data_IF_658995405267
#
_entry.id   IF_658995405267
#
_cell.length_a   1.000
_cell.length_b   1.000
_cell.length_c   1.000
_cell.angle_alpha   90.00
_cell.angle_beta   90.00
_cell.angle_gamma   90.00
#
_symmetry.space_group_name_H-M   'P 1'
#
loop_
_entity.id
_entity.type
_entity.pdbx_description
1 polymer ?
#
# COMPACT_ATOMS: atom_id res chain seq x y z
N UNK A 1 -10.71 -42.90 57.40
CA UNK A 1 -11.21 -42.45 56.18
C UNK A 1 -10.46 -40.97 55.99
N UNK A 2 -9.72 -40.83 54.92
CA UNK A 2 -9.95 -39.14 54.57
C UNK A 2 -10.48 -38.34 53.98
N UNK A 3 -11.28 -37.73 54.91
CA UNK A 3 -12.53 -36.90 54.51
C UNK A 3 -11.46 -35.58 53.45
N UNK A 4 -11.77 -35.66 52.50
CA UNK A 4 -11.47 -34.13 51.49
C UNK A 4 -12.99 -33.02 52.12
N UNK A 5 -12.69 -32.03 52.19
CA UNK A 5 -12.96 -30.98 52.22
C UNK A 5 -13.26 -29.65 51.35
N UNK A 6 -14.10 -28.73 50.83
CA UNK A 6 -13.52 -27.35 50.70
C UNK A 6 -15.14 -26.82 51.11
N UNK A 7 -14.95 -25.49 51.24
CA UNK A 7 -16.10 -24.50 51.21
C UNK A 7 -16.87 -24.40 49.96
N UNK A 8 -17.59 -24.12 49.92
CA UNK A 8 -18.97 -23.99 48.88
C UNK A 8 -19.29 -22.44 48.84
N UNK A 9 -19.85 -22.29 47.41
CA UNK A 9 -20.34 -21.15 47.03
C UNK A 9 -21.54 -20.71 47.93
N UNK A 10 -22.09 -21.27 49.16
CA UNK A 10 -22.88 -21.26 50.85
C UNK A 10 -22.19 -20.57 51.71
N UNK A 11 -20.83 -20.54 51.40
CA UNK A 11 -20.23 -20.71 53.11
C UNK A 11 -20.13 -22.10 53.85
N UNK A 12 -20.72 -23.23 53.09
CA UNK A 12 -21.31 -24.36 53.97
C UNK A 12 -19.51 -25.11 53.85
N UNK A 13 -19.26 -25.95 55.09
CA UNK A 13 -18.52 -27.16 54.77
C UNK A 13 -18.63 -28.36 53.78
N UNK A 14 -18.38 -28.60 52.43
CA UNK A 14 -18.88 -30.20 51.93
C UNK A 14 -17.55 -30.73 51.79
N UNK A 15 -18.17 -31.94 52.83
CA UNK A 15 -17.00 -32.85 52.58
C UNK A 15 -17.35 -34.17 51.41
N UNK A 16 -15.98 -34.68 51.04
CA UNK A 16 -16.58 -35.26 49.67
C UNK A 16 -15.22 -36.59 49.78
N UNK A 17 -16.02 -37.82 49.27
CA UNK A 17 -15.03 -38.85 49.26
C UNK A 17 -14.54 -38.93 48.31
N UNK A 18 -13.04 -40.29 47.92
CA UNK A 18 -12.42 -40.54 46.99
C UNK A 18 -12.91 -40.71 45.67
N UNK A 19 -14.08 -41.40 45.68
CA UNK A 19 -14.82 -41.66 44.27
C UNK A 19 -15.05 -40.37 43.72
N UNK A 20 -15.65 -39.46 44.39
CA UNK A 20 -15.74 -37.90 44.41
C UNK A 20 -15.24 -37.10 43.37
N UNK A 21 -13.57 -37.26 44.12
CA UNK A 21 -12.31 -37.01 43.55
C UNK A 21 -11.82 -37.98 42.19
N UNK A 22 -11.78 -38.76 41.90
CA UNK A 22 -11.48 -39.52 40.94
C UNK A 22 -12.05 -39.52 39.92
N UNK A 23 -13.27 -39.19 39.90
CA UNK A 23 -14.37 -39.43 38.54
C UNK A 23 -14.20 -37.03 38.55
N UNK A 24 -14.33 -36.52 39.32
CA UNK A 24 -13.94 -35.19 39.19
C UNK A 24 -12.60 -35.05 38.45
N UNK A 25 -11.48 -35.78 38.78
CA UNK A 25 -10.30 -35.66 38.05
C UNK A 25 -10.07 -35.81 36.85
N UNK A 26 -10.65 -37.25 36.59
CA UNK A 26 -11.34 -37.85 34.73
C UNK A 26 -11.95 -36.85 34.11
N UNK A 27 -13.15 -36.25 34.43
CA UNK A 27 -13.79 -35.39 33.70
C UNK A 27 -13.02 -33.71 33.66
N UNK A 28 -12.31 -33.50 34.25
CA UNK A 28 -11.23 -32.00 34.49
C UNK A 28 -10.29 -32.92 33.42
N UNK A 29 -9.40 -33.98 32.88
CA UNK A 29 -8.74 -34.29 32.39
C UNK A 29 -9.30 -34.20 30.97
N UNK A 30 -11.06 -34.86 30.76
CA UNK A 30 -11.35 -34.90 29.64
C UNK A 30 -11.89 -33.47 28.92
N UNK A 31 -12.27 -32.43 29.83
CA UNK A 31 -12.14 -31.69 29.28
C UNK A 31 -11.21 -30.79 28.91
N UNK A 32 -10.21 -30.46 29.65
CA UNK A 32 -9.21 -29.72 29.50
C UNK A 32 -8.63 -30.82 28.24
N UNK A 33 -8.47 -31.72 27.77
CA UNK A 33 -7.82 -31.83 26.16
C UNK A 33 -8.99 -31.73 24.92
N UNK A 34 -10.20 -31.27 25.10
CA UNK A 34 -10.87 -30.87 24.25
C UNK A 34 -11.25 -29.14 24.32
N UNK A 35 -10.20 -28.49 25.05
CA UNK A 35 -10.45 -27.08 26.01
C UNK A 35 -9.27 -26.41 24.91
N UNK A 36 -9.99 -24.93 23.76
CA UNK A 36 -8.60 -24.90 23.24
C UNK A 36 -7.05 -24.30 24.08
N UNK A 37 -7.84 -23.46 25.44
CA UNK A 37 -6.99 -23.12 26.29
C UNK A 37 -5.89 -24.13 27.52
N UNK A 38 -6.63 -25.01 27.25
CA UNK A 38 -6.14 -26.40 28.30
C UNK A 38 -6.72 -25.92 29.38
N UNK A 39 -7.70 -25.33 29.61
CA UNK A 39 -8.69 -25.17 30.86
C UNK A 39 -10.00 -26.11 31.25
N UNK A 40 -10.07 -26.29 31.82
CA UNK A 40 -11.31 -27.00 32.36
C UNK A 40 -12.44 -25.69 32.69
N UNK A 41 -13.74 -25.93 31.82
CA UNK A 41 -14.91 -25.44 31.82
C UNK A 41 -15.54 -26.23 32.94
N UNK A 42 -15.49 -25.48 34.54
CA UNK A 42 -16.04 -25.79 35.82
C UNK A 42 -17.05 -25.51 35.66
N UNK A 43 -18.04 -25.20 34.94
CA UNK A 43 -20.00 -24.83 34.88
C UNK A 43 -19.93 -26.32 33.94
N UNK A 44 -19.33 -26.51 32.94
CA UNK A 44 -20.00 -27.94 32.18
C UNK A 44 -19.36 -29.32 33.11
N UNK A 45 -17.85 -29.15 33.85
CA UNK A 45 -17.68 -29.89 34.78
C UNK A 45 -18.66 -30.42 36.10
N UNK A 46 -19.24 -29.27 36.13
CA UNK A 46 -20.24 -29.96 37.76
C UNK A 46 -21.35 -30.04 36.48
N UNK A 47 -21.91 -30.17 35.67
CA UNK A 47 -22.91 -30.66 34.87
C UNK A 47 -22.55 -32.00 34.71
N UNK A 48 -21.47 -32.86 34.52
CA UNK A 48 -21.50 -34.03 34.46
C UNK A 48 -21.08 -34.64 35.58
N UNK A 49 -20.82 -33.86 36.71
CA UNK A 49 -20.38 -34.09 37.86
C UNK A 49 -21.46 -34.92 38.68
N UNK A 50 -22.71 -34.00 38.30
CA UNK A 50 -24.39 -34.36 38.50
C UNK A 50 -25.13 -35.29 37.96
N UNK A 51 -24.79 -35.58 36.87
CA UNK A 51 -25.07 -36.82 35.72
C UNK A 51 -24.38 -37.76 36.52
N UNK A 52 -22.67 -37.98 36.79
CA UNK A 52 -22.16 -39.29 37.62
C UNK A 52 -22.71 -39.21 38.74
N UNK A 53 -23.53 -38.74 39.39
CA UNK A 53 -24.55 -39.19 40.72
C UNK A 53 -23.64 -38.24 41.97
N UNK A 54 -23.20 -37.27 41.36
CA UNK A 54 -22.22 -36.19 42.56
C UNK A 54 -22.60 -35.19 42.80
N UNK A 55 -23.68 -34.67 43.44
CA UNK A 55 -24.69 -33.61 43.04
C UNK A 55 -23.83 -32.33 44.23
N UNK A 56 -23.01 -32.79 44.83
CA UNK A 56 -22.26 -32.19 46.04
C UNK A 56 -20.83 -31.40 45.23
N UNK A 57 -20.64 -31.43 44.16
CA UNK A 57 -19.69 -30.70 43.15
C UNK A 57 -19.68 -28.80 43.38
N UNK A 58 -18.79 -27.86 42.76
CA UNK A 58 -19.25 -26.95 43.02
C UNK A 58 -18.60 -26.30 41.66
N UNK A 59 -18.66 -25.08 41.33
CA UNK A 59 -17.77 -23.98 40.35
C UNK A 59 -16.75 -23.09 40.87
N UNK A 60 -17.01 -22.91 42.15
CA UNK A 60 -15.88 -22.07 42.84
C UNK A 60 -14.47 -22.36 43.11
N UNK A 61 -13.33 -21.32 43.79
CA UNK A 61 -12.41 -21.34 43.29
C UNK A 61 -11.78 -22.73 44.74
N UNK A 62 -12.32 -22.83 45.83
CA UNK A 62 -12.20 -23.56 46.86
C UNK A 62 -12.36 -25.26 46.14
N UNK A 63 -13.38 -25.30 45.19
CA UNK A 63 -13.60 -26.61 44.75
C UNK A 63 -12.42 -26.92 43.81
N UNK A 64 -12.31 -26.34 42.75
CA UNK A 64 -11.32 -25.79 41.66
C UNK A 64 -9.80 -26.12 42.63
N UNK A 65 -9.45 -25.33 43.26
CA UNK A 65 -7.94 -25.90 44.14
C UNK A 65 -8.11 -26.92 44.75
N UNK A 66 -9.47 -28.05 45.12
CA UNK A 66 -9.13 -29.15 46.19
C UNK A 66 -9.04 -30.53 44.75
N UNK A 67 -9.95 -30.20 43.62
CA UNK A 67 -9.42 -30.97 43.00
C UNK A 67 -8.11 -30.99 42.08
N UNK A 68 -7.24 -29.77 42.19
CA UNK A 68 -5.84 -29.53 41.64
C UNK A 68 -5.09 -30.10 42.99
N UNK A 69 -5.07 -30.27 44.48
CA UNK A 69 -4.52 -30.48 44.91
C UNK A 69 -4.47 -32.13 45.00
N UNK A 70 -5.38 -32.44 44.66
CA UNK A 70 -5.20 -34.23 44.85
C UNK A 70 -5.29 -34.42 43.53
N UNK A 71 -5.14 -33.87 42.40
CA UNK A 71 -4.21 -33.74 41.50
C UNK A 71 -3.12 -34.62 41.12
N UNK A 72 -2.48 -32.95 42.36
CA UNK A 72 -0.70 -33.39 42.86
C UNK A 72 -0.56 -34.08 43.71
N UNK A 73 -1.63 -34.96 44.38
CA UNK A 73 -1.50 -35.94 45.63
C UNK A 73 -1.41 -37.26 45.02
N UNK A 74 -2.12 -37.27 43.91
CA UNK A 74 -2.26 -38.62 43.13
C UNK A 74 -1.32 -38.62 41.98
N UNK A 75 -0.67 -37.52 41.50
CA UNK A 75 0.50 -37.54 41.26
C UNK A 75 2.14 -38.01 41.33
N UNK A 76 2.01 -37.51 42.46
CA UNK A 76 2.79 -37.41 43.43
C UNK A 76 2.70 -38.92 44.48
N UNK A 77 1.93 -39.41 44.06
CA UNK A 77 1.80 -41.22 44.45
C UNK A 77 2.06 -42.29 43.58
N UNK A 78 1.61 -41.58 42.50
CA UNK A 78 1.43 -42.30 41.22
C UNK A 78 2.98 -42.34 40.46
N UNK A 79 4.21 -42.37 41.06
CA UNK A 79 5.28 -42.94 40.43
C UNK A 79 5.59 -44.32 40.26
N UNK A 80 4.63 -44.66 40.96
CA UNK A 80 4.08 -46.75 40.44
C UNK A 80 2.97 -46.78 39.70
N UNK A 81 2.60 -47.23 38.57
CA UNK A 81 2.30 -48.05 38.10
C UNK A 81 1.15 -47.77 37.67
N UNK A 82 -0.31 -47.44 38.27
CA UNK A 82 -1.31 -47.88 38.19
C UNK A 82 -2.61 -47.32 37.46
N UNK A 83 -1.75 -46.28 36.79
CA UNK A 83 -2.54 -45.56 35.91
C UNK A 83 -2.74 -45.64 34.02
N UNK A 84 -1.46 -46.12 33.84
CA UNK A 84 -1.31 -46.70 32.58
C UNK A 84 -2.49 -47.95 31.71
N UNK A 85 -2.96 -48.60 32.39
CA UNK A 85 -4.23 -49.68 31.82
C UNK A 85 -5.44 -48.98 30.97
N UNK A 86 -5.68 -48.06 31.95
CA UNK A 86 -7.40 -47.42 31.49
C UNK A 86 -7.19 -46.63 30.15
N UNK A 87 -5.51 -46.77 29.41
CA UNK A 87 -5.82 -46.42 28.12
C UNK A 87 -5.88 -47.04 26.89
N UNK A 88 -6.58 -48.16 27.52
CA UNK A 88 -5.63 -49.18 25.76
C UNK A 88 -7.06 -50.42 25.71
N UNK A 89 -8.35 -49.12 25.42
CA UNK A 89 -9.49 -49.67 24.93
C UNK A 89 -9.32 -48.67 23.26
N UNK A 90 -9.00 -49.75 22.60
CA UNK A 90 -8.97 -49.50 20.85
C UNK A 90 -9.99 -48.39 20.30
N UNK A 91 -11.24 -48.20 20.88
CA UNK A 91 -12.05 -47.56 20.32
C UNK A 91 -12.19 -46.49 20.87
N UNK A 92 -11.93 -46.00 22.05
CA UNK A 92 -11.22 -44.33 22.24
C UNK A 92 -10.44 -44.11 21.49
N UNK A 93 -9.08 -44.54 21.08
CA UNK A 93 -8.20 -44.22 20.58
C UNK A 93 -8.71 -44.09 19.24
N UNK A 94 -9.82 -44.51 18.53
CA UNK A 94 -10.17 -44.25 16.67
C UNK A 94 -11.25 -43.12 17.15
N UNK A 95 -11.65 -42.93 18.39
CA UNK A 95 -12.65 -41.98 18.43
C UNK A 95 -12.09 -40.86 18.57
N UNK A 96 -10.69 -40.56 19.68
CA UNK A 96 -10.04 -39.39 19.56
C UNK A 96 -9.05 -38.94 19.00
N UNK A 97 -8.83 -40.10 18.20
CA UNK A 97 -8.18 -39.23 16.35
C UNK A 97 -9.05 -38.71 15.84
N UNK A 98 -10.05 -39.55 15.85
CA UNK A 98 -11.36 -38.87 14.64
C UNK A 98 -11.74 -37.46 15.22
N UNK A 99 -11.96 -37.38 16.55
CA UNK A 99 -12.39 -36.10 17.04
C UNK A 99 -11.05 -34.56 16.64
N UNK A 100 -10.07 -35.13 17.02
CA UNK A 100 -8.94 -34.05 16.71
C UNK A 100 -8.76 -33.59 14.93
N UNK A 101 -9.35 -34.73 14.65
CA UNK A 101 -9.17 -34.42 13.06
C UNK A 101 -10.45 -33.48 12.96
N UNK A 102 -11.61 -33.85 13.24
CA UNK A 102 -13.05 -33.05 13.24
C UNK A 102 -12.43 -31.76 13.35
N UNK A 103 -11.78 -31.39 14.63
CA UNK A 103 -11.30 -30.19 15.16
C UNK A 103 -9.87 -29.67 14.61
N UNK A 104 -9.61 -29.80 14.12
CA UNK A 104 -8.13 -29.69 12.94
C UNK A 104 -8.67 -29.01 11.40
N UNK A 105 -9.88 -29.80 11.29
CA UNK A 105 -10.78 -29.53 9.80
C UNK A 105 -11.41 -28.33 10.45
N UNK A 106 -12.04 -27.88 11.54
CA UNK A 106 -12.84 -26.77 12.39
C UNK A 106 -12.20 -25.77 12.04
N UNK A 107 -10.97 -25.84 12.48
CA UNK A 107 -10.09 -24.20 12.96
C UNK A 107 -9.86 -24.20 11.54
N UNK A 108 -9.21 -25.13 10.21
CA UNK A 108 -9.06 -25.20 9.48
C UNK A 108 -10.16 -23.98 8.32
N UNK A 109 -11.47 -24.40 8.68
CA UNK A 109 -12.75 -23.96 7.83
C UNK A 109 -12.96 -22.67 8.27
N UNK A 110 -12.74 -22.16 9.86
CA UNK A 110 -12.61 -20.76 10.10
C UNK A 110 -11.62 -19.93 9.66
N UNK A 111 -10.01 -20.41 9.09
CA UNK A 111 -9.31 -19.41 8.87
C UNK A 111 -9.86 -19.17 7.36
N UNK A 112 -10.22 -19.91 7.37
CA UNK A 112 -10.70 -20.72 5.03
C UNK A 112 -12.31 -19.19 5.42
N UNK A 113 -12.98 -19.75 6.09
CA UNK A 113 -13.99 -18.57 6.26
C UNK A 113 -13.57 -17.06 6.82
N UNK A 114 -12.72 -16.58 7.50
CA UNK A 114 -11.93 -15.03 7.42
C UNK A 114 -11.45 -14.79 6.11
N UNK A 115 -10.78 -15.80 5.50
CA UNK A 115 -10.17 -14.93 4.22
C UNK A 115 -11.18 -14.62 3.18
N UNK A 116 -12.22 -15.66 2.75
CA UNK A 116 -13.58 -15.53 2.42
C UNK A 116 -13.80 -14.05 2.51
N UNK A 117 -14.48 -13.80 3.80
CA UNK A 117 -15.00 -12.81 4.40
C UNK A 117 -13.94 -11.50 4.21
N UNK A 118 -12.81 -11.70 4.30
CA UNK A 118 -11.81 -10.43 3.65
C UNK A 118 -11.91 -10.29 2.40
N UNK A 119 -12.12 -11.29 1.52
CA UNK A 119 -11.99 -11.10 -0.15
C UNK A 119 -13.60 -10.67 -0.33
N UNK A 120 -14.06 -10.90 0.19
CA UNK A 120 -15.85 -10.59 0.26
C UNK A 120 -15.97 -9.06 0.42
N UNK A 121 -15.44 -8.42 1.39
CA UNK A 121 -14.89 -7.16 2.15
C UNK A 121 -14.41 -6.39 0.92
N UNK A 122 -13.54 -6.90 -0.06
CA UNK A 122 -11.89 -6.04 -0.84
C UNK A 122 -12.85 -5.99 -1.84
N UNK A 123 -14.01 -7.23 -2.83
CA UNK A 123 -14.75 -6.86 -3.68
C UNK A 123 -15.20 -6.23 -3.48
N UNK A 124 -16.26 -6.08 -2.32
CA UNK A 124 -17.21 -5.12 -2.49
C UNK A 124 -17.25 -3.52 -2.22
N UNK A 125 -15.38 -3.35 -1.80
CA UNK A 125 -15.21 -1.84 -1.70
C UNK A 125 -14.72 -1.93 -3.04
N UNK A 126 -13.91 -2.58 -3.81
CA UNK A 126 -13.39 -2.07 -5.17
C UNK A 126 -14.71 -1.60 -6.33
N UNK A 127 -15.34 -2.74 -5.61
CA UNK A 127 -16.99 -2.63 -6.78
C UNK A 127 -17.93 -1.43 -6.73
N UNK A 128 -17.61 -0.56 -5.36
CA UNK A 128 -18.56 0.74 -4.77
C UNK A 128 -17.20 1.66 -5.33
N UNK A 129 -15.80 1.94 -5.71
CA UNK A 129 -14.98 2.14 -6.24
C UNK A 129 -14.69 2.79 -7.41
N UNK A 130 -15.20 1.37 -8.34
CA UNK A 130 -15.00 1.53 -9.56
C UNK A 130 -16.41 2.32 -10.41
N UNK A 131 -17.32 1.72 -9.44
CA UNK A 131 -19.04 2.55 -9.62
C UNK A 131 -18.60 4.00 -9.51
N UNK A 132 -18.29 4.70 -8.57
CA UNK A 132 -17.84 6.06 -8.16
C UNK A 132 -17.23 6.64 -9.20
N UNK A 133 -16.05 5.52 -9.49
CA UNK A 133 -15.19 6.51 -11.05
C UNK A 133 -15.77 6.59 -11.79
N UNK A 134 -16.60 5.46 -12.22
CA UNK A 134 -17.40 5.69 -13.60
C UNK A 134 -18.37 6.82 -13.36
N UNK A 135 -18.92 7.02 -12.29
CA UNK A 135 -19.93 8.13 -11.58
C UNK A 135 -19.10 9.66 -11.94
N UNK A 136 -18.13 9.47 -11.63
CA UNK A 136 -17.54 10.61 -11.68
C UNK A 136 -16.56 11.22 -13.28
N UNK A 137 -16.11 10.06 -13.82
CA UNK A 137 -16.09 10.49 -15.10
C UNK A 137 -17.44 10.96 -16.14
N UNK A 138 -18.38 10.24 -15.86
CA UNK A 138 -19.55 10.82 -16.40
C UNK A 138 -19.92 11.94 -16.87
N UNK A 139 -19.57 12.77 -14.94
CA UNK A 139 -19.90 14.21 -15.13
C UNK A 139 -18.79 15.54 -15.15
N UNK A 140 -18.11 14.76 -15.91
CA UNK A 140 -16.79 15.50 -16.40
C UNK A 140 -17.13 15.69 -18.03
N UNK A 141 -16.76 17.59 -18.07
CA UNK A 141 -16.93 17.66 -19.50
C UNK A 141 -15.49 17.79 -20.20
N UNK A 142 -15.60 16.95 -21.11
CA UNK A 142 -14.11 16.74 -21.71
C UNK A 142 -13.87 17.68 -22.45
N UNK A 143 -15.30 18.23 -23.50
CA UNK A 143 -15.41 19.14 -24.42
C UNK A 143 -14.56 20.35 -24.17
N UNK A 144 -14.37 21.16 -23.06
CA UNK A 144 -13.71 22.32 -21.88
C UNK A 144 -12.55 22.34 -22.54
N UNK A 145 -11.62 20.49 -23.10
CA UNK A 145 -10.58 20.55 -23.25
C UNK A 145 -10.33 20.63 -25.26
N UNK A 146 -10.81 22.05 -25.40
CA UNK A 146 -10.84 22.40 -27.14
C UNK A 146 -9.55 22.23 -27.35
N UNK A 147 -9.14 21.45 -28.80
CA UNK A 147 -7.95 21.41 -29.13
C UNK A 147 -7.79 22.55 -29.95
N UNK A 148 -6.95 23.64 -29.86
CA UNK A 148 -7.07 24.74 -30.91
C UNK A 148 -5.85 24.19 -31.69
N UNK A 149 -5.82 24.32 -32.87
CA UNK A 149 -4.67 23.74 -34.28
C UNK A 149 -3.67 24.60 -33.74
N UNK A 150 -2.16 24.31 -33.68
CA UNK A 150 -1.33 24.51 -33.45
C UNK A 150 -1.23 25.67 -34.97
N UNK A 151 -1.16 26.67 -34.44
CA UNK A 151 -1.01 28.23 -35.74
C UNK A 151 0.45 27.32 -36.37
N UNK A 152 0.13 26.88 -37.86
CA UNK A 152 1.41 26.82 -38.65
C UNK A 152 2.15 27.83 -39.19
N UNK A 153 2.34 27.92 -37.30
CA UNK A 153 3.70 28.84 -37.54
C UNK A 153 4.58 28.22 -38.84
N UNK A 154 5.11 28.54 -39.82
CA UNK A 154 6.18 28.82 -40.63
C UNK A 154 7.05 27.52 -40.01
N UNK A 155 7.58 26.67 -41.16
CA UNK A 155 8.60 25.71 -40.76
C UNK A 155 9.99 26.35 -41.14
N UNK A 156 10.12 27.29 -39.93
CA UNK A 156 11.55 27.40 -39.50
C UNK A 156 12.18 26.51 -39.43
N UNK A 157 13.19 26.86 -40.05
CA UNK A 157 14.54 26.11 -40.52
C UNK A 157 14.85 25.45 -38.63
N UNK A 158 14.94 24.28 -38.57
CA UNK A 158 15.40 23.65 -36.84
C UNK A 158 16.59 24.15 -36.43
N UNK A 159 17.19 25.58 -35.77
CA UNK A 159 18.24 26.22 -35.69
C UNK A 159 19.44 24.76 -34.38
N UNK A 160 18.50 24.37 -33.77
CA UNK A 160 19.04 23.36 -32.39
C UNK A 160 18.52 22.29 -32.48
N UNK A 161 19.14 21.39 -32.50
CA UNK A 161 18.25 19.99 -32.04
C UNK A 161 18.02 19.66 -30.69
N UNK A 162 17.69 20.61 -29.97
CA UNK A 162 17.73 20.16 -28.50
C UNK A 162 16.59 19.59 -27.38
N UNK A 163 16.62 18.66 -26.75
CA UNK A 163 15.57 17.56 -26.90
C UNK A 163 15.08 17.99 -25.20
N UNK A 164 13.91 17.51 -24.45
CA UNK A 164 13.78 17.52 -23.26
C UNK A 164 12.63 16.91 -22.67
N UNK A 165 13.09 16.58 -21.28
CA UNK A 165 12.21 15.56 -20.40
C UNK A 165 11.63 16.21 -19.36
N UNK A 166 9.90 16.88 -19.06
CA UNK A 166 9.43 17.27 -18.27
C UNK A 166 9.18 16.17 -17.48
N UNK A 167 9.53 16.33 -16.02
CA UNK A 167 9.46 14.80 -15.20
C UNK A 167 8.20 15.29 -14.07
N UNK A 168 7.13 14.89 -14.33
CA UNK A 168 6.10 15.06 -13.41
C UNK A 168 6.01 13.44 -12.54
N UNK A 169 6.50 14.02 -11.00
CA UNK A 169 5.78 12.88 -9.89
C UNK A 169 5.42 13.60 -8.75
N UNK A 170 4.70 12.35 -7.94
CA UNK A 170 5.04 12.68 -6.51
C UNK A 170 3.61 14.31 -6.43
N UNK A 171 2.74 13.88 -6.97
CA UNK A 171 1.32 15.11 -7.25
C UNK A 171 0.76 14.98 -5.99
N UNK A 172 0.19 13.81 -5.91
CA UNK A 172 -0.68 13.31 -4.17
C UNK A 172 -1.94 14.25 -4.37
N UNK A 173 -2.73 14.05 -5.42
CA UNK A 173 -4.00 14.76 -5.55
C UNK A 173 -4.42 14.07 -4.70
N UNK A 174 -5.26 15.12 -3.48
CA UNK A 174 -6.30 14.53 -2.85
C UNK A 174 -5.64 15.19 -1.34
N UNK A 175 -4.25 15.36 -1.15
CA UNK A 175 -3.48 15.78 -0.22
C UNK A 175 -4.10 16.95 0.21
N UNK A 176 -4.03 17.23 1.73
CA UNK A 176 -4.91 18.23 2.51
C UNK A 176 -3.77 19.01 3.47
N UNK A 177 -2.51 19.44 2.85
CA UNK A 177 -1.53 20.52 3.97
C UNK A 177 -1.86 21.86 4.34
N UNK A 178 -1.99 21.85 5.64
CA UNK A 178 -2.62 23.49 6.03
C UNK A 178 -1.36 23.50 6.54
N UNK A 179 -0.71 25.02 6.64
CA UNK A 179 0.34 25.27 7.12
C UNK A 179 1.56 24.73 7.86
N UNK A 180 2.09 24.24 7.06
CA UNK A 180 3.05 22.89 7.91
C UNK A 180 4.51 23.76 6.82
N UNK A 181 5.28 24.66 7.69
CA UNK A 181 6.29 25.50 7.71
C UNK A 181 6.76 26.36 6.74
N UNK A 182 5.15 27.11 6.51
CA UNK A 182 4.80 28.20 5.60
C UNK A 182 3.74 27.16 4.15
N UNK A 183 4.45 26.27 4.09
CA UNK A 183 3.77 25.39 3.11
C UNK A 183 1.98 25.25 2.96
N UNK A 184 1.10 25.31 1.94
CA UNK A 184 -0.34 24.58 2.15
C UNK A 184 -0.58 24.04 0.77
N UNK A 185 -1.40 23.07 0.91
CA UNK A 185 -1.44 22.38 -0.05
C UNK A 185 -3.51 21.71 -0.29
N UNK A 186 -3.75 21.72 -1.27
CA UNK A 186 -5.00 21.23 -1.58
C UNK A 186 -5.40 21.28 -3.22
N UNK A 187 -6.30 20.75 -3.99
CA UNK A 187 -6.09 20.49 -5.31
C UNK A 187 -6.76 22.30 -5.73
N UNK A 188 -6.93 23.75 -5.41
CA UNK A 188 -7.07 24.80 -5.39
C UNK A 188 -5.32 25.01 -5.88
N UNK A 189 -4.81 24.28 -5.00
CA UNK A 189 -2.58 25.40 -4.99
C UNK A 189 -2.52 24.44 -5.96
N UNK A 190 -2.72 22.82 -5.77
CA UNK A 190 -2.06 22.01 -7.00
C UNK A 190 -2.72 22.06 -8.82
N UNK A 191 -3.70 22.88 -9.01
CA UNK A 191 -3.93 24.08 -10.38
C UNK A 191 -3.29 25.07 -10.25
N UNK A 192 -3.06 25.82 -9.23
CA UNK A 192 -2.22 26.88 -9.92
C UNK A 192 -0.61 26.15 -9.93
N UNK A 193 0.17 25.58 -8.95
CA UNK A 193 1.10 25.04 -9.41
C UNK A 193 1.56 24.12 -10.42
N UNK A 194 0.16 23.59 -10.98
CA UNK A 194 0.46 23.13 -12.05
C UNK A 194 0.31 23.84 -13.38
N UNK A 195 -0.07 24.88 -13.42
CA UNK A 195 -0.26 26.06 -14.42
C UNK A 195 0.98 26.92 -14.32
N UNK A 196 1.55 27.23 -13.40
CA UNK A 196 3.17 27.44 -12.99
C UNK A 196 4.70 26.62 -13.78
N UNK A 197 3.91 25.65 -13.32
CA UNK A 197 4.91 24.41 -14.19
C UNK A 197 5.09 24.21 -15.86
N UNK A 198 3.29 24.42 -16.13
CA UNK A 198 3.90 24.33 -17.30
C UNK A 198 4.18 25.76 -18.06
N UNK A 199 4.00 26.67 -17.11
CA UNK A 199 4.52 28.39 -17.63
C UNK A 199 5.79 28.20 -17.86
N UNK A 200 6.78 27.61 -16.73
CA UNK A 200 8.09 27.35 -16.41
C UNK A 200 8.26 26.31 -17.54
N UNK A 201 7.88 25.24 -18.44
CA UNK A 201 8.47 24.06 -18.73
C UNK A 201 8.44 24.73 -20.36
N UNK A 202 7.49 25.75 -21.08
CA UNK A 202 7.27 26.43 -22.05
C UNK A 202 8.00 27.82 -21.96
N UNK A 203 8.71 28.04 -21.04
CA UNK A 203 9.55 29.30 -21.21
C UNK A 203 11.25 28.38 -21.39
N UNK A 204 11.61 27.63 -20.74
CA UNK A 204 12.41 26.65 -21.24
C UNK A 204 12.13 26.24 -22.65
N UNK A 205 11.31 25.39 -22.89
CA UNK A 205 11.48 25.11 -24.21
C UNK A 205 11.40 26.54 -25.24
N UNK A 206 10.87 27.34 -24.84
CA UNK A 206 11.04 28.44 -25.87
C UNK A 206 12.79 28.62 -25.85
N UNK A 207 13.47 28.86 -24.68
CA UNK A 207 15.05 29.33 -24.24
C UNK A 207 15.66 28.08 -25.03
N UNK A 208 15.52 26.92 -25.28
CA UNK A 208 16.43 26.02 -25.49
C UNK A 208 15.78 25.95 -26.71
N UNK A 209 14.87 26.49 -27.85
CA UNK A 209 14.20 25.82 -28.81
C UNK A 209 13.91 24.11 -29.35
N UNK A 210 13.29 23.56 -27.88
CA UNK A 210 12.71 22.87 -27.59
C UNK A 210 11.30 22.80 -28.99
N UNK A 211 10.95 21.84 -29.85
CA UNK A 211 9.99 21.62 -30.34
C UNK A 211 8.91 19.67 -30.24
N UNK A 212 9.83 19.01 -29.81
CA UNK A 212 9.50 18.03 -28.93
C UNK A 212 9.87 17.81 -27.52
N UNK A 213 8.67 17.95 -26.74
CA UNK A 213 9.10 17.90 -25.52
C UNK A 213 8.23 16.21 -24.58
N UNK A 214 9.04 15.54 -24.04
CA UNK A 214 8.46 14.29 -23.60
C UNK A 214 8.38 14.46 -21.92
N UNK A 215 6.65 14.13 -21.98
CA UNK A 215 6.55 14.15 -20.23
C UNK A 215 6.24 12.94 -19.74
N UNK A 216 7.16 12.68 -18.44
CA UNK A 216 7.11 11.30 -18.03
C UNK A 216 6.55 11.82 -17.00
N UNK A 217 5.57 10.71 -16.42
CA UNK A 217 5.04 10.65 -15.01
C UNK A 217 5.84 9.81 -14.25
N UNK A 218 6.63 9.81 -12.86
CA UNK A 218 7.21 8.81 -12.09
C UNK A 218 6.37 8.13 -11.19
N UNK A 219 4.95 8.56 -11.20
CA UNK A 219 3.87 7.67 -10.29
C UNK A 219 3.59 9.15 -9.25
N UNK A 220 2.80 8.00 -7.69
CA UNK A 220 2.32 9.20 -6.59
C UNK A 220 1.34 10.27 -7.30
N UNK A 221 0.42 9.79 -8.18
CA UNK A 221 -0.46 11.32 -8.78
C UNK A 221 -1.79 11.14 -7.54
N UNK A 222 -1.68 10.61 -6.94
CA UNK A 222 -2.65 10.75 -5.75
C UNK A 222 -2.28 10.23 -4.54
N UNK A 223 -3.10 10.70 -3.75
CA UNK A 223 -2.56 10.66 -2.18
C UNK A 223 -2.89 9.55 -1.57
N UNK A 224 -4.25 8.80 -2.03
CA UNK A 224 -4.60 7.76 -2.00
C UNK A 224 -4.95 7.02 -0.16
N UNK A 225 -6.06 7.90 -0.29
CA UNK A 225 -6.71 7.94 1.07
C UNK A 225 -7.20 6.37 1.91
N UNK A 226 -6.79 5.39 1.61
CA UNK A 226 -6.91 4.30 1.79
C UNK A 226 -6.10 3.09 2.48
N UNK A 227 -4.64 4.12 1.60
CA UNK A 227 -3.25 3.27 1.76
C UNK A 227 -2.88 2.42 3.39
N UNK A 228 -2.39 3.49 4.00
CA UNK A 228 -2.40 3.30 5.74
C UNK A 228 -3.27 3.46 6.45
N UNK A 229 -3.79 2.49 7.49
CA UNK A 229 -4.82 2.51 8.19
C UNK A 229 -5.10 3.55 9.58
N UNK A 230 -4.33 4.59 9.73
CA UNK A 230 -3.77 4.69 10.72
C UNK A 230 -3.74 6.42 10.68
N UNK A 231 -3.66 7.36 9.84
CA UNK A 231 -3.77 8.74 9.60
C UNK A 231 -3.92 9.56 8.40
N UNK A 232 -3.79 8.94 7.06
CA UNK A 232 -4.20 9.49 6.07
C UNK A 232 -5.42 9.73 5.55
N UNK A 233 -6.20 8.97 5.77
CA UNK A 233 -7.98 9.56 5.92
C UNK A 233 -8.06 10.87 6.34
N UNK A 234 -7.51 11.05 7.53
CA UNK A 234 -8.12 12.60 8.20
C UNK A 234 -7.10 13.83 7.47
N UNK A 235 -6.13 13.93 6.56
CA UNK A 235 -5.18 14.94 5.64
C UNK A 235 -5.46 14.65 3.89
N UNK A 236 -6.76 14.46 4.14
CA UNK A 236 -6.98 14.18 2.68
C UNK A 236 -8.69 14.97 1.93
N UNK A 237 -8.34 15.73 1.09
CA UNK A 237 -9.82 16.41 0.75
C UNK A 237 -10.89 15.41 -0.15
N UNK A 238 -10.54 14.14 -0.36
CA UNK A 238 -11.62 13.76 -1.52
C UNK A 238 -11.34 12.09 -1.33
N UNK A 239 -12.33 11.06 -1.18
CA UNK A 239 -11.89 10.05 -1.52
C UNK A 239 -11.14 9.58 -2.90
N UNK A 240 -11.21 8.35 -2.75
CA UNK A 240 -10.00 7.64 -3.54
C UNK A 240 -10.36 8.10 -5.25
N UNK A 241 -11.89 7.74 -5.30
CA UNK A 241 -12.08 7.75 -7.00
C UNK A 241 -11.91 9.39 -7.73
N UNK A 242 -12.45 10.37 -6.63
CA UNK A 242 -12.16 11.58 -7.16
C UNK A 242 -10.96 12.52 -7.16
N UNK A 243 -9.61 11.85 -6.36
CA UNK A 243 -8.67 11.50 -6.54
C UNK A 243 -7.84 11.33 -8.51
N UNK A 244 -8.25 10.16 -8.56
CA UNK A 244 -8.07 9.51 -9.63
C UNK A 244 -8.90 10.39 -11.03
N UNK A 245 -10.05 10.96 -10.30
CA UNK A 245 -10.63 11.44 -11.77
C UNK A 245 -9.85 13.32 -11.58
N UNK A 246 -9.66 13.57 -10.55
CA UNK A 246 -8.88 15.02 -10.71
C UNK A 246 -7.62 15.30 -10.82
N UNK A 247 -7.04 13.82 -10.88
CA UNK A 247 -5.09 14.17 -11.12
C UNK A 247 -5.19 13.56 -12.79
N UNK A 248 -6.18 13.11 -13.39
CA UNK A 248 -6.73 12.80 -14.77
C UNK A 248 -6.83 13.67 -15.63
N UNK A 249 -8.14 14.58 -15.09
CA UNK A 249 -8.39 16.25 -15.61
C UNK A 249 -6.88 16.95 -15.72
N UNK A 250 -5.65 17.03 -14.14
CA UNK A 250 -4.95 17.87 -14.14
C UNK A 250 -3.53 17.25 -15.18
N UNK A 251 -3.57 16.46 -15.06
CA UNK A 251 -2.41 15.67 -15.99
C UNK A 251 -2.91 15.80 -17.94
N UNK A 252 -4.19 16.04 -18.08
CA UNK A 252 -4.81 16.04 -19.47
C UNK A 252 -4.25 17.42 -19.79
N UNK A 253 -5.19 18.52 -18.64
CA UNK A 253 -5.06 19.86 -19.26
C UNK A 253 -3.76 20.17 -18.93
N UNK A 254 -2.95 19.62 -18.14
CA UNK A 254 -0.96 20.03 -18.63
C UNK A 254 -0.49 19.63 -19.86
N UNK A 255 -1.06 18.12 -20.45
CA UNK A 255 -0.55 17.74 -21.40
C UNK A 255 -1.02 18.41 -22.94
N UNK A 256 -2.60 18.97 -22.66
CA UNK A 256 -2.99 19.49 -23.54
C UNK A 256 -2.87 21.39 -23.49
N UNK A 257 -2.59 21.79 -22.71
CA UNK A 257 -1.81 23.06 -23.04
C UNK A 257 -0.65 23.28 -23.42
N UNK A 258 0.45 22.24 -23.06
CA UNK A 258 1.97 22.35 -23.41
C UNK A 258 1.84 21.98 -24.99
N UNK A 259 0.85 21.04 -25.27
CA UNK A 259 0.69 20.54 -26.58
C UNK A 259 0.10 21.57 -27.68
N UNK A 260 -0.42 22.92 -27.47
CA UNK A 260 -0.46 23.71 -28.09
C UNK A 260 0.66 24.77 -28.95
N UNK A 261 1.80 24.55 -28.10
CA UNK A 261 2.86 25.29 -28.86
C UNK A 261 4.25 24.16 -28.67
N UNK A 262 4.25 23.21 -28.09
CA UNK A 262 5.24 21.82 -28.90
C UNK A 262 4.64 21.03 -28.83
N UNK A 263 5.37 19.53 -29.69
CA UNK A 263 4.75 18.32 -29.64
C UNK A 263 5.50 17.69 -28.42
N UNK A 264 4.00 17.02 -28.02
CA UNK A 264 4.42 16.21 -26.86
C UNK A 264 4.07 14.65 -26.92
N UNK A 265 5.16 14.11 -26.12
CA UNK A 265 4.69 12.56 -25.69
C UNK A 265 4.50 12.03 -24.10
N UNK A 266 3.69 11.37 -24.10
CA UNK A 266 3.23 11.71 -22.50
C UNK A 266 3.73 9.98 -22.28
N UNK A 267 4.03 9.62 -21.39
CA UNK A 267 4.61 8.81 -20.73
C UNK A 267 4.38 8.45 -19.26
N UNK A 268 4.01 7.29 -18.47
CA UNK A 268 3.49 7.06 -16.76
C UNK A 268 3.76 5.79 -16.31
N UNK A 269 4.47 6.12 -15.17
CA UNK A 269 4.20 5.05 -14.41
C UNK A 269 4.05 4.93 -12.81
N UNK A 270 3.63 3.73 -12.43
CA UNK A 270 3.45 3.70 -10.86
C UNK A 270 4.35 4.07 -10.10
N UNK A 271 3.54 4.84 -9.22
CA UNK A 271 4.83 5.40 -7.64
C UNK A 271 4.18 3.98 -6.49
N UNK A 272 4.49 4.19 -5.38
CA UNK A 272 3.77 3.68 -4.08
C UNK A 272 2.36 3.80 -3.67
N UNK A 273 2.18 5.46 -3.87
CA UNK A 273 0.89 5.83 -3.17
C UNK A 273 -0.41 5.14 -4.29
N UNK A 274 0.15 4.39 -5.30
CA UNK A 274 -0.46 4.37 -6.64
C UNK A 274 -1.25 2.41 -6.53
N UNK A 275 -0.72 1.77 -5.61
CA UNK A 275 -0.87 0.59 -5.35
C UNK A 275 -2.92 0.06 -5.38
N UNK A 276 -3.55 -0.81 -5.85
CA UNK A 276 -4.59 -0.57 -5.17
C UNK A 276 -4.62 -1.65 -3.99
N UNK A 277 -3.55 -2.11 -3.21
CA UNK A 277 -3.78 -2.52 -2.15
C UNK A 277 -2.82 -1.94 -0.89
N UNK A 278 -3.37 -1.43 0.13
CA UNK A 278 -2.16 -0.78 1.43
C UNK A 278 -1.33 -1.67 2.18
N UNK A 279 -1.13 -2.77 2.16
CA UNK A 279 -0.22 -3.96 1.97
C UNK A 279 0.61 -3.95 0.97
N UNK A 280 1.97 -3.38 1.25
CA UNK A 280 3.37 -3.84 -0.02
C UNK A 280 3.39 -5.19 -0.10
N UNK A 281 2.93 -5.86 0.93
CA UNK A 281 3.17 -7.18 0.74
C UNK A 281 2.28 -7.99 0.20
N UNK A 282 1.22 -7.67 -0.21
CA UNK A 282 0.04 -8.12 -1.01
C UNK A 282 -0.19 -7.32 -2.30
N UNK A 283 0.74 -6.45 -2.52
CA UNK A 283 0.24 -5.81 -3.68
C UNK A 283 0.72 -6.71 -4.94
N UNK A 284 -0.20 -6.39 -5.91
CA UNK A 284 0.04 -7.54 -7.57
C UNK A 284 0.87 -6.35 -8.27
N UNK A 285 2.26 -7.08 -9.02
CA UNK A 285 2.48 -5.86 -9.93
C UNK A 285 1.53 -5.84 -10.88
N UNK A 286 1.28 -4.34 -11.61
CA UNK A 286 0.04 -3.61 -12.15
C UNK A 286 -1.01 -3.70 -11.94
N UNK A 287 -1.14 -3.94 -10.77
CA UNK A 287 -2.95 -3.35 -10.23
C UNK A 287 -2.21 -2.34 -9.30
N UNK A 288 -2.81 -0.89 -10.20
CA UNK A 288 -2.36 0.21 -9.59
C UNK A 288 -3.42 1.25 -10.25
N UNK A 289 -3.98 2.31 -8.61
CA UNK A 289 -5.33 3.18 -9.93
C UNK A 289 -4.23 4.35 -10.80
N UNK A 290 -3.23 4.03 -11.72
CA UNK A 290 -2.04 4.95 -12.05
C UNK A 290 -2.40 4.50 -13.46
N UNK A 291 -3.16 3.08 -13.85
CA UNK A 291 -3.44 2.37 -14.75
C UNK A 291 -4.83 2.94 -15.17
N UNK A 292 -5.79 3.27 -14.05
CA UNK A 292 -7.13 3.90 -14.77
C UNK A 292 -6.35 5.28 -15.29
N UNK A 293 -5.68 6.03 -14.30
CA UNK A 293 -5.38 7.44 -14.95
C UNK A 293 -4.62 7.05 -16.57
N UNK A 294 -3.65 6.30 -17.16
CA UNK A 294 -2.72 6.53 -18.13
C UNK A 294 -4.14 5.79 -19.26
N UNK A 295 -4.60 4.57 -18.83
CA UNK A 295 -5.91 4.52 -20.07
C UNK A 295 -6.60 5.46 -19.95
N UNK A 296 -7.26 6.55 -19.23
CA UNK A 296 -8.22 7.26 -19.22
C UNK A 296 -7.48 8.40 -19.93
N UNK A 297 -6.12 9.33 -20.19
CA UNK A 297 -5.52 9.57 -21.34
C UNK A 297 -5.59 9.48 -21.94
N UNK A 298 -4.49 8.12 -22.30
CA UNK A 298 -4.39 7.45 -23.74
C UNK A 298 -6.22 7.80 -24.75
N UNK A 299 -7.07 7.00 -23.77
CA UNK A 299 -8.48 7.26 -24.94
C UNK A 299 -9.24 9.03 -25.06
N UNK A 300 -8.66 9.65 -24.00
CA UNK A 300 -8.97 11.14 -24.33
C UNK A 300 -8.42 11.47 -25.44
N UNK A 301 -7.00 11.32 -25.86
CA UNK A 301 -6.03 11.53 -26.66
C UNK A 301 -6.37 11.16 -27.81
N UNK A 302 -7.29 9.55 -28.10
CA UNK A 302 -7.56 9.04 -28.96
C UNK A 302 -8.77 9.99 -29.61
N UNK A 303 -9.52 9.99 -28.52
CA UNK A 303 -10.77 10.74 -28.88
C UNK A 303 -11.06 11.91 -29.25
N UNK A 304 -10.09 13.19 -28.65
CA UNK A 304 -9.77 14.27 -29.09
C UNK A 304 -9.16 14.23 -30.47
N UNK A 305 -8.60 13.37 -31.16
CA UNK A 305 -7.90 12.90 -32.30
C UNK A 305 -6.78 14.10 -32.72
N UNK A 306 -5.84 14.45 -31.27
CA UNK A 306 -4.46 15.26 -31.19
C UNK A 306 -3.58 14.84 -31.87
N UNK A 307 -2.76 15.75 -33.07
CA UNK A 307 -1.70 15.63 -33.95
C UNK A 307 -0.55 15.54 -33.13
N UNK A 308 -0.56 16.81 -32.13
CA UNK A 308 0.82 17.39 -31.26
C UNK A 308 0.97 16.76 -29.85
N UNK A 309 -0.13 15.82 -29.41
CA UNK A 309 0.15 14.86 -28.29
C UNK A 309 -0.22 13.46 -28.37
N UNK A 310 0.97 12.58 -28.30
CA UNK A 310 0.53 11.67 -28.46
C UNK A 310 0.65 10.70 -27.02
N UNK A 311 0.16 9.73 -26.78
CA UNK A 311 0.40 8.21 -25.75
C UNK A 311 1.25 7.51 -25.95
N UNK A 312 2.88 7.31 -25.62
CA UNK A 312 3.26 5.98 -25.46
C UNK A 312 3.24 4.98 -24.92
N UNK A 313 2.54 3.77 -25.21
CA UNK A 313 2.14 2.82 -24.90
C UNK A 313 3.14 2.20 -23.98
N UNK A 314 3.13 2.28 -22.38
CA UNK A 314 3.70 1.23 -21.83
C UNK A 314 2.71 0.03 -20.98
N UNK A 315 3.35 -1.09 -20.61
CA UNK A 315 2.97 -2.04 -20.03
C UNK A 315 2.43 -2.00 -18.45
N UNK A 316 1.26 -2.46 -18.14
CA UNK A 316 1.03 -2.02 -16.76
C UNK A 316 2.20 -2.35 -15.91
N UNK A 317 3.25 -3.08 -15.84
CA UNK A 317 3.96 -3.75 -15.43
C UNK A 317 5.15 -2.78 -14.99
N UNK A 318 5.19 -2.36 -16.25
CA UNK A 318 6.59 -1.34 -16.29
C UNK A 318 6.61 -0.61 -14.83
N UNK A 319 7.64 -0.34 -14.32
CA UNK A 319 8.42 0.50 -12.74
C UNK A 319 9.12 1.15 -13.54
N UNK A 320 9.36 1.42 -15.04
CA UNK A 320 10.72 2.13 -15.24
C UNK A 320 10.25 2.90 -16.82
N UNK A 321 11.30 4.15 -17.02
CA UNK A 321 10.67 4.57 -18.32
C UNK A 321 11.92 4.97 -18.97
N UNK A 322 12.70 4.23 -20.32
CA UNK A 322 13.84 4.72 -20.54
C UNK A 322 13.37 5.47 -21.86
N UNK A 323 14.33 6.69 -22.21
CA UNK A 323 14.26 7.60 -23.19
C UNK A 323 16.15 7.86 -24.02
N UNK A 324 15.69 7.71 -25.09
CA UNK A 324 17.21 8.24 -25.72
C UNK A 324 16.81 9.40 -26.29
N UNK A 325 17.74 10.69 -25.61
CA UNK A 325 17.68 12.02 -26.39
C UNK A 325 19.05 12.12 -27.07
N UNK A 326 19.38 12.86 -28.22
CA UNK A 326 20.62 13.38 -28.88
C UNK A 326 22.14 12.33 -27.95
N UNK A 327 21.70 11.00 -28.45
CA UNK A 327 22.41 9.86 -28.11
C UNK A 327 22.60 9.64 -26.52
N UNK A 328 21.90 10.40 -25.65
CA UNK A 328 22.21 10.10 -24.11
C UNK A 328 21.22 8.96 -23.69
N UNK A 329 20.61 7.96 -23.03
CA UNK A 329 20.41 7.31 -22.48
C UNK A 329 20.10 7.31 -20.66
N UNK A 330 18.03 7.83 -20.98
CA UNK A 330 17.88 8.30 -19.30
C UNK A 330 16.94 7.39 -18.76
N UNK A 331 16.99 7.10 -17.89
CA UNK A 331 16.53 6.20 -17.02
C UNK A 331 15.51 6.74 -16.17
N UNK A 332 14.31 6.14 -15.85
CA UNK A 332 13.80 7.16 -15.21
C UNK A 332 12.35 6.44 -14.04
N UNK A 333 12.49 6.53 -13.27
CA UNK A 333 11.54 5.23 -11.73
C UNK A 333 11.42 6.20 -11.17
N UNK A 334 10.21 5.64 -9.97
CA UNK A 334 9.78 6.35 -8.82
C UNK A 334 10.61 5.96 -7.96
N UNK A 335 11.47 5.42 -7.48
CA UNK A 335 12.69 5.33 -6.48
C UNK A 335 12.49 4.60 -5.52
N UNK A 336 11.58 4.04 -4.99
CA UNK A 336 10.56 3.36 -4.13
C UNK A 336 11.61 1.92 -3.38
N UNK A 337 12.19 1.66 -4.70
CA UNK A 337 12.84 0.19 -4.71
C UNK A 337 14.04 0.49 -4.31
N UNK A 338 14.39 1.84 -4.50
CA UNK A 338 16.51 2.51 -4.24
C UNK A 338 16.72 1.95 -2.89
N UNK A 339 17.63 1.59 -2.80
CA UNK A 339 18.72 1.90 -1.63
C UNK A 339 19.04 3.39 -1.10
N UNK A 340 19.92 3.36 -0.10
CA UNK A 340 20.22 4.55 0.15
C UNK A 340 21.95 4.88 -0.39
N UNK A 341 21.89 4.10 -1.01
CA UNK A 341 23.72 4.02 -1.58
C UNK A 341 23.71 4.46 -2.47
N UNK A 342 25.04 5.45 -3.17
CA UNK A 342 25.66 6.22 -3.79
C UNK A 342 25.85 5.47 -5.09
N UNK A 343 25.40 4.56 -5.75
CA UNK A 343 25.44 3.42 -6.92
C UNK A 343 24.39 3.34 -7.87
N UNK A 344 23.56 4.07 -7.71
CA UNK A 344 22.66 3.72 -8.17
C UNK A 344 22.71 3.35 -10.05
N UNK A 345 23.46 4.31 -10.62
CA UNK A 345 23.57 3.95 -11.99
C UNK A 345 24.29 3.02 -12.48
N UNK A 346 25.49 2.45 -11.53
CA UNK A 346 26.38 0.79 -12.05
C UNK A 346 25.22 0.10 -11.34
N UNK A 347 24.58 -0.10 -10.15
CA UNK A 347 23.46 -1.30 -10.13
C UNK A 347 22.46 -0.96 -11.24
N UNK A 348 21.88 -0.19 -12.00
CA UNK A 348 20.83 -0.57 -13.04
C UNK A 348 21.55 -0.59 -14.88
N UNK A 349 22.94 -0.55 -14.44
CA UNK A 349 23.66 -0.99 -15.57
C UNK A 349 23.81 -2.11 -15.70
N UNK A 350 24.07 -2.70 -14.74
CA UNK A 350 24.70 -4.11 -14.64
C UNK A 350 23.57 -5.01 -14.56
N UNK A 351 22.36 -4.80 -14.46
CA UNK A 351 20.70 -5.38 -14.20
C UNK A 351 20.21 -5.26 -15.60
N UNK A 352 20.42 -4.24 -15.92
CA UNK A 352 19.83 -3.99 -17.96
C UNK A 352 20.76 -4.43 -18.78
N UNK A 353 22.14 -4.71 -18.37
CA UNK A 353 23.14 -4.90 -19.56
C UNK A 353 23.35 -3.70 -20.27
N UNK A 354 23.44 -2.47 -19.73
CA UNK A 354 22.96 -1.28 -20.96
C UNK A 354 24.05 0.31 -19.87
N UNK A 355 24.19 1.03 -20.67
CA UNK A 355 24.86 2.35 -19.95
C UNK A 355 23.56 3.23 -20.48
N UNK A 356 23.64 3.71 -19.04
CA UNK A 356 22.85 5.29 -18.51
C UNK A 356 23.70 6.05 -18.38
N UNK A 357 23.19 7.37 -19.08
CA UNK A 357 23.90 9.03 -18.68
C UNK A 357 23.22 9.38 -17.55
N UNK A 358 22.38 9.42 -17.07
CA UNK A 358 21.53 10.00 -16.15
C UNK A 358 20.11 8.92 -15.70
N UNK A 359 20.01 8.69 -14.46
CA UNK A 359 19.26 8.14 -13.66
C UNK A 359 18.25 9.23 -13.08
N UNK A 360 16.83 9.42 -13.36
CA UNK A 360 16.03 9.87 -12.85
C UNK A 360 14.90 9.75 -11.62
N UNK A 361 14.92 10.29 -10.62
CA UNK A 361 13.69 9.58 -9.94
C UNK A 361 13.34 10.75 -8.88
N UNK A 362 11.81 9.98 -8.61
CA UNK A 362 11.12 10.96 -7.56
C UNK A 362 10.71 9.78 -6.05
N UNK A 363 9.96 9.60 -5.40
CA UNK A 363 9.69 9.19 -4.17
C UNK A 363 10.17 10.14 -2.69
N UNK A 364 11.21 10.46 -2.57
CA UNK A 364 12.06 11.38 -1.64
C UNK A 364 11.59 13.21 -1.67
N UNK A 365 10.91 13.40 -2.33
CA UNK A 365 10.34 14.58 -2.09
C UNK A 365 11.19 15.96 -2.48
N UNK A 366 12.39 15.40 -2.81
CA UNK A 366 13.75 16.49 -2.55
C UNK A 366 14.03 16.44 -3.97
N UNK A 367 14.45 18.03 -4.31
CA UNK A 367 15.18 18.08 -5.31
C UNK A 367 16.79 18.07 -4.78
N UNK A 368 17.90 17.03 -5.90
CA UNK A 368 19.15 16.56 -5.63
C UNK A 368 19.18 16.67 -7.20
N UNK A 369 20.92 16.85 -7.34
CA UNK A 369 21.56 16.15 -8.38
C UNK A 369 22.91 16.29 -7.76
N UNK A 370 23.07 14.98 -8.38
CA UNK A 370 24.77 14.48 -8.23
C UNK A 370 25.54 13.79 -9.01
N UNK A 371 26.84 13.51 -9.29
CA UNK A 371 27.34 12.71 -10.18
C UNK A 371 27.68 11.11 -9.54
N UNK A 372 27.07 10.28 -10.33
CA UNK A 372 28.26 9.12 -10.15
C UNK A 372 29.14 9.18 -11.17
N UNK A 373 30.31 8.18 -10.86
CA UNK A 373 31.22 7.52 -11.78
C UNK A 373 31.44 7.84 -13.54
N UNK A 374 32.18 8.62 -13.92
CA UNK A 374 32.66 9.31 -15.19
C UNK A 374 31.29 10.09 -16.15
N UNK A 375 31.01 11.23 -14.97
CA UNK A 375 30.33 12.57 -15.35
C UNK A 375 28.38 12.28 -15.46
N UNK A 376 28.31 11.10 -14.82
CA UNK A 376 26.80 10.50 -14.64
C UNK A 376 25.96 11.19 -13.89
N UNK A 377 24.30 11.41 -14.36
CA UNK A 377 23.81 12.30 -13.09
C UNK A 377 22.67 11.20 -12.92
N UNK A 378 22.78 11.43 -11.38
CA UNK A 378 21.68 11.20 -10.62
C UNK A 378 20.66 12.10 -10.48
N UNK A 379 19.27 12.34 -11.03
CA UNK A 379 18.39 13.75 -10.44
C UNK A 379 17.72 13.12 -9.59
N UNK A 380 17.72 13.24 -8.81
CA UNK A 380 15.88 13.64 -7.61
C UNK A 380 15.16 14.54 -7.75
N UNK A 381 13.79 14.44 -8.15
CA UNK A 381 13.07 15.19 -8.21
C UNK A 381 12.41 15.22 -7.06
N UNK A 382 11.36 16.85 -6.92
CA UNK A 382 11.10 16.93 -6.08
C UNK A 382 9.55 16.87 -5.74
N UNK A 383 8.89 17.31 -5.08
CA UNK A 383 7.13 17.20 -4.95
C UNK A 383 6.07 18.01 -5.91
N UNK A 384 4.60 17.98 -5.82
CA UNK A 384 4.36 18.92 -6.28
C UNK A 384 3.45 19.23 -5.05
N UNK A 385 3.48 18.51 -3.99
CA UNK A 385 2.87 18.66 -3.04
C UNK A 385 3.49 19.98 -1.34
N UNK A 386 5.03 19.47 -1.90
CA UNK A 386 6.23 19.93 -0.89
C UNK A 386 5.86 19.25 0.24
N UNK A 387 6.27 20.78 1.31
CA UNK A 387 6.17 20.30 2.96
C UNK A 387 5.02 19.95 3.14
N UNK A 388 5.20 18.24 4.19
CA UNK A 388 4.42 17.98 5.04
C UNK A 388 4.63 17.67 6.01
N UNK A 389 3.43 17.58 7.13
CA UNK A 389 3.50 16.66 8.21
C UNK A 389 4.54 15.44 8.62
N UNK A 390 4.14 14.55 7.62
CA UNK A 390 5.19 13.00 7.49
C UNK A 390 6.73 13.66 7.39
N UNK A 391 7.10 14.65 6.46
CA UNK A 391 8.23 14.81 6.51
C UNK A 391 9.00 15.63 7.63
N UNK A 392 8.16 16.94 8.06
CA UNK A 392 8.38 17.37 9.10
C UNK A 392 9.14 16.53 10.61
N UNK A 393 8.75 15.10 10.63
CA UNK A 393 8.92 14.15 11.55
C UNK A 393 10.28 13.61 11.07
N UNK A 394 10.55 13.66 9.86
CA UNK A 394 12.27 13.45 9.58
C UNK A 394 13.29 13.75 9.17
N UNK A 395 12.65 15.11 9.44
CA UNK A 395 13.45 16.38 9.10
C UNK A 395 13.61 16.56 7.69
N UNK A 396 12.85 16.02 6.75
CA UNK A 396 13.40 16.07 5.07
C UNK A 396 12.12 17.06 4.32
N UNK A 397 11.88 18.28 5.05
CA UNK A 397 10.70 18.79 4.65
C UNK A 397 11.69 19.42 3.43
N UNK A 398 11.23 19.63 2.15
CA UNK A 398 11.56 20.09 0.96
C UNK A 398 10.52 21.50 -0.05
N UNK A 399 10.92 22.13 -0.82
CA UNK A 399 10.03 22.96 -1.47
C UNK A 399 9.36 22.11 -2.58
N UNK A 400 7.50 23.17 -2.77
CA UNK A 400 7.39 22.12 -3.93
C UNK A 400 7.99 22.56 -4.96
N UNK A 401 7.91 21.50 -5.89
CA UNK A 401 8.66 21.49 -7.29
C UNK A 401 8.65 20.50 -7.82
N UNK A 402 9.17 20.65 -9.35
CA UNK A 402 9.57 19.56 -10.59
C UNK A 402 10.56 19.40 -10.99
N UNK A 403 10.90 19.03 -12.32
CA UNK A 403 11.96 18.79 -12.90
C UNK A 403 11.61 18.72 -14.17
N UNK A 404 12.74 19.47 -15.11
CA UNK A 404 13.30 19.81 -16.39
C UNK A 404 14.08 19.15 -16.51
N UNK A 405 14.33 17.94 -17.70
CA UNK A 405 16.00 17.15 -18.29
C UNK A 405 15.92 17.90 -19.52
N UNK A 406 16.95 18.44 -19.69
CA UNK A 406 17.13 19.16 -21.27
C UNK A 406 18.54 18.67 -21.64
N UNK A 407 18.72 17.79 -22.81
CA UNK A 407 20.12 17.11 -23.64
C UNK A 407 19.62 17.94 -24.69
N UNK A 408 20.76 19.17 -24.52
CA UNK A 408 21.82 19.40 -25.69
C UNK A 408 21.76 18.45 -27.17
N UNK A 409 22.18 19.69 -28.16
CA UNK A 409 22.37 18.61 -29.41
C UNK A 409 23.47 17.92 -29.27
N UNK A 410 24.83 18.58 -28.37
CA UNK A 410 26.20 18.39 -28.15
C UNK A 410 25.76 17.66 -27.01
N UNK A 411 25.04 16.60 -26.83
CA UNK A 411 24.25 15.61 -25.77
C UNK A 411 25.10 16.05 -24.03
N UNK A 412 25.31 17.43 -23.86
CA UNK A 412 25.01 17.73 -22.57
C UNK A 412 23.79 17.88 -21.81
N UNK A 413 23.61 17.16 -20.48
CA UNK A 413 22.60 17.02 -19.86
C UNK A 413 22.30 17.97 -19.06
N UNK A 414 21.44 18.44 -18.68
CA UNK A 414 21.04 19.98 -18.07
C UNK A 414 19.85 19.94 -17.36
N UNK A 415 19.91 19.36 -15.68
CA UNK A 415 18.43 18.79 -15.28
C UNK A 415 18.39 20.54 -14.61
N UNK A 416 16.63 20.65 -14.16
CA UNK A 416 16.76 22.46 -14.22
C UNK A 416 15.51 22.09 -13.11
N UNK A 417 15.68 22.73 -11.48
CA UNK A 417 14.57 22.59 -11.14
C UNK A 417 13.63 23.46 -11.41
N UNK A 418 12.23 23.27 -11.47
CA UNK A 418 11.32 23.94 -11.31
C UNK A 418 10.91 24.57 -9.91
N UNK A 419 10.48 25.34 -9.29
CA UNK A 419 10.40 25.56 -7.79
C UNK A 419 9.10 26.42 -7.81
N UNK A 420 8.06 25.28 -7.46
CA UNK A 420 6.81 25.54 -7.19
C UNK A 420 6.33 26.15 -6.34
N UNK A 421 7.11 26.29 -5.03
CA UNK A 421 6.58 26.81 -3.51
C UNK A 421 6.31 28.31 -3.36
N UNK A 422 6.11 29.33 -4.23
CA UNK A 422 5.52 30.41 -3.85
C UNK A 422 4.71 30.83 -5.44
N UNK A 423 3.83 29.81 -5.34
CA UNK A 423 2.90 29.54 -6.21
C UNK A 423 1.54 30.11 -6.24
#
# INVERSE_FOLDING_TARGET
MSNYSYTNSKSEVVYVCKKHLDTALKLKMELQKISPSLRCDWKKHKKLMNEEGFDNSDTNENYRCLVKRYQKESSAVNSNGQYKNLVQNNELGTINKLLGEIYCEKIENQKILRELNKLKRDFAMNKVVINEIVNEFKNIDFTKFSYNKINENKKEEIKNKNEAILVITDWHIGSKIDNVKGNKFNYSIAKRRVAALAKEALYYCKLFDIKKLNVCSLGDMIEHAYMRNSNQAYDVEFKLAHQIVKATELIYWLLTYLSKYVEVEFEGIAGNHDRSNGDKKANIDGDNFIVVVNESIKKLIKLTKSKTLKFINNSAYMNEIIKELNGKKIKLIHGDEETKDDNIIKAHMSMDNTIYHCIVKGHLHRFKIFEENDGRLVVQVGSLCGRNNFSKKFKATSNAGQAMIIVREDGVIQPLQIDLQRV
#
